data_IF_777322367939
#
_entry.id   IF_777322367939
#
_cell.length_a   1.000
_cell.length_b   1.000
_cell.length_c   1.000
_cell.angle_alpha   90.00
_cell.angle_beta   90.00
_cell.angle_gamma   90.00
#
_symmetry.space_group_name_H-M   'P 1'
#
loop_
_entity.id
_entity.type
_entity.pdbx_description
1 polymer ?
2 non-polymer ?
3 non-polymer ?
#
# COMPACT_ATOMS: atom_id res chain seq x y z
N UNK A 1 17.47 21.99 6.80
CA UNK A 1 18.34 21.38 5.76
C UNK A 1 18.94 20.05 6.21
N UNK A 2 18.69 19.71 7.48
CA UNK A 2 19.16 18.47 8.09
C UNK A 2 18.41 17.25 7.56
N UNK A 3 18.99 16.07 7.74
CA UNK A 3 18.33 14.81 7.38
C UNK A 3 17.97 14.04 8.65
N UNK A 4 16.71 13.65 8.75
CA UNK A 4 16.19 12.99 9.96
C UNK A 4 15.94 11.51 9.78
N UNK A 5 16.67 10.71 10.57
CA UNK A 5 16.61 9.25 10.51
C UNK A 5 16.08 8.68 11.84
N UNK A 6 15.08 7.80 11.76
CA UNK A 6 14.58 7.11 12.95
C UNK A 6 14.88 5.62 12.86
N UNK A 7 15.68 5.13 13.81
CA UNK A 7 16.04 3.72 13.86
C UNK A 7 14.96 2.92 14.55
N UNK A 8 14.46 1.89 13.87
CA UNK A 8 13.41 1.03 14.39
C UNK A 8 13.73 -0.46 14.22
N UNK A 9 12.93 -1.33 14.83
CA UNK A 9 13.06 -2.78 14.66
C UNK A 9 13.27 -3.54 15.94
N UNK A 10 13.28 -4.87 15.83
CA UNK A 10 13.45 -5.77 16.97
C UNK A 10 14.68 -5.42 17.80
N UNK A 11 14.61 -5.64 19.10
CA UNK A 11 15.74 -5.41 19.98
C UNK A 11 16.88 -6.39 19.69
N UNK A 12 18.11 -5.87 19.68
CA UNK A 12 19.30 -6.70 19.49
C UNK A 12 19.59 -7.06 18.04
N UNK A 13 19.15 -6.22 17.13
CA UNK A 13 19.43 -6.43 15.71
C UNK A 13 20.64 -5.59 15.29
N UNK A 14 20.90 -4.51 16.02
CA UNK A 14 22.10 -3.73 15.82
C UNK A 14 21.85 -2.32 15.34
N UNK A 15 20.70 -1.75 15.71
CA UNK A 15 20.34 -0.42 15.26
C UNK A 15 21.14 0.70 15.94
N UNK A 16 21.40 0.54 17.24
CA UNK A 16 22.22 1.51 17.97
C UNK A 16 23.63 1.56 17.37
N UNK A 17 24.16 0.38 17.05
CA UNK A 17 25.42 0.24 16.33
C UNK A 17 25.34 0.85 14.92
N UNK A 18 24.19 0.67 14.27
CA UNK A 18 23.95 1.23 12.94
C UNK A 18 24.01 2.77 12.97
N UNK A 19 23.41 3.36 14.00
CA UNK A 19 23.49 4.80 14.22
C UNK A 19 24.94 5.24 14.33
N UNK A 20 25.74 4.44 15.03
CA UNK A 20 27.17 4.70 15.20
C UNK A 20 27.97 4.63 13.90
N UNK A 21 27.63 3.68 13.04
CA UNK A 21 28.28 3.53 11.74
C UNK A 21 27.97 4.70 10.81
N UNK A 22 26.71 5.15 10.81
CA UNK A 22 26.25 6.23 9.95
C UNK A 22 26.87 7.56 10.40
N UNK A 23 26.79 7.86 11.68
CA UNK A 23 27.37 9.09 12.22
C UNK A 23 28.89 9.02 12.34
N UNK A 24 29.43 7.81 12.25
CA UNK A 24 30.88 7.58 12.35
C UNK A 24 31.48 8.12 13.67
N UNK A 25 30.84 7.77 14.77
CA UNK A 25 31.35 8.05 16.12
C UNK A 25 30.62 7.21 17.17
N UNK A 26 30.96 7.42 18.44
CA UNK A 26 30.32 6.70 19.55
C UNK A 26 29.10 7.46 20.08
N UNK A 27 27.98 7.33 19.38
CA UNK A 27 26.76 8.10 19.65
C UNK A 27 25.80 7.40 20.60
N UNK A 28 25.41 6.18 20.26
CA UNK A 28 24.47 5.39 21.07
C UNK A 28 25.18 4.14 21.59
N UNK A 29 24.73 3.63 22.74
CA UNK A 29 25.39 2.51 23.36
C UNK A 29 24.85 1.17 22.87
N UNK A 30 25.72 0.40 22.23
CA UNK A 30 25.41 -0.97 21.84
C UNK A 30 25.48 -1.84 23.08
N UNK A 31 24.74 -2.94 23.07
CA UNK A 31 24.49 -3.70 24.29
C UNK A 31 23.98 -5.11 24.02
N UNK A 32 24.40 -6.05 24.86
CA UNK A 32 23.96 -7.45 24.78
C UNK A 32 22.54 -7.65 25.31
N UNK A 33 21.94 -8.80 24.99
CA UNK A 33 20.63 -9.17 25.53
C UNK A 33 20.62 -9.33 27.05
N UNK A 34 21.80 -9.52 27.63
CA UNK A 34 21.97 -9.68 29.08
C UNK A 34 21.77 -8.37 29.83
N UNK A 35 21.86 -7.26 29.10
CA UNK A 35 21.87 -5.91 29.69
C UNK A 35 20.47 -5.36 29.91
N UNK A 36 20.39 -4.31 30.71
CA UNK A 36 19.13 -3.64 31.01
C UNK A 36 18.57 -2.87 29.81
N UNK A 37 17.29 -3.07 29.52
CA UNK A 37 16.63 -2.50 28.33
C UNK A 37 16.30 -1.02 28.49
N UNK A 38 16.31 -0.29 27.38
CA UNK A 38 16.07 1.16 27.36
C UNK A 38 14.58 1.51 27.35
N UNK A 39 14.22 2.49 28.15
CA UNK A 39 12.85 2.99 28.26
C UNK A 39 12.74 4.42 27.74
N UNK A 40 13.85 4.97 27.25
CA UNK A 40 13.92 6.37 26.89
C UNK A 40 14.59 6.58 25.53
N UNK A 41 14.16 7.62 24.80
CA UNK A 41 14.75 7.99 23.52
C UNK A 41 16.15 8.58 23.69
N UNK A 42 16.99 8.39 22.69
CA UNK A 42 18.27 9.10 22.60
C UNK A 42 18.45 9.65 21.18
N UNK A 43 19.03 10.83 21.10
CA UNK A 43 19.22 11.52 19.83
C UNK A 43 20.69 11.87 19.68
N UNK A 44 21.16 11.91 18.45
CA UNK A 44 22.52 12.32 18.17
C UNK A 44 22.64 13.06 16.84
N UNK A 45 23.80 13.67 16.62
CA UNK A 45 24.00 14.63 15.54
C UNK A 45 25.33 14.38 14.83
N UNK A 46 25.33 14.53 13.51
CA UNK A 46 26.55 14.43 12.72
C UNK A 46 26.33 15.07 11.37
N UNK A 47 27.18 14.75 10.41
CA UNK A 47 27.02 15.23 9.03
C UNK A 47 27.68 14.28 8.01
N UNK A 48 27.13 14.26 6.80
CA UNK A 48 27.70 13.51 5.69
C UNK A 48 27.84 14.44 4.49
N UNK A 49 29.02 15.04 4.35
CA UNK A 49 29.35 15.95 3.25
C UNK A 49 28.39 17.09 3.02
N UNK A 50 28.48 18.12 3.87
CA UNK A 50 27.67 19.35 3.77
C UNK A 50 26.20 19.21 4.19
N UNK A 51 25.74 17.97 4.38
CA UNK A 51 24.40 17.73 4.92
C UNK A 51 24.49 17.21 6.36
N UNK A 52 23.82 17.90 7.27
CA UNK A 52 23.77 17.49 8.68
C UNK A 52 22.82 16.31 8.86
N UNK A 53 23.33 15.22 9.43
CA UNK A 53 22.55 14.00 9.64
C UNK A 53 22.09 13.93 11.09
N UNK A 54 20.80 13.73 11.29
CA UNK A 54 20.21 13.66 12.63
C UNK A 54 19.53 12.31 12.86
N UNK A 55 19.96 11.59 13.88
CA UNK A 55 19.42 10.25 14.15
C UNK A 55 18.68 10.19 15.48
N UNK A 56 17.51 9.56 15.47
CA UNK A 56 16.73 9.30 16.69
C UNK A 56 16.67 7.78 16.93
N UNK A 57 17.24 7.35 18.04
CA UNK A 57 17.30 5.94 18.41
C UNK A 57 16.19 5.62 19.42
N UNK A 58 15.11 5.00 18.93
CA UNK A 58 13.93 4.67 19.74
C UNK A 58 14.26 3.64 20.84
N UNK A 59 13.53 3.68 21.98
CA UNK A 59 13.81 2.71 23.03
C UNK A 59 13.26 1.31 22.72
N UNK A 60 13.85 0.31 23.36
CA UNK A 60 13.43 -1.09 23.24
C UNK A 60 11.99 -1.28 23.70
N UNK A 61 11.55 -0.42 24.62
CA UNK A 61 10.20 -0.45 25.18
C UNK A 61 9.11 -0.34 24.12
N UNK A 62 9.41 0.38 23.04
CA UNK A 62 8.48 0.53 21.91
C UNK A 62 7.99 -0.83 21.37
N UNK A 63 8.87 -1.84 21.42
CA UNK A 63 8.52 -3.18 20.94
C UNK A 63 7.73 -4.05 21.95
N UNK A 64 7.69 -3.62 23.21
CA UNK A 64 7.07 -4.43 24.28
C UNK A 64 5.59 -4.70 24.06
N UNK A 65 5.12 -5.85 24.56
CA UNK A 65 3.80 -6.39 24.23
C UNK A 65 2.62 -5.85 25.04
N UNK A 66 2.67 -5.96 26.37
CA UNK A 66 1.52 -5.57 27.19
C UNK A 66 1.50 -4.08 27.51
N UNK A 67 0.63 -3.69 28.44
CA UNK A 67 0.47 -2.28 28.80
C UNK A 67 1.64 -1.71 29.61
N UNK A 68 2.27 -0.69 29.04
CA UNK A 68 3.30 0.07 29.71
C UNK A 68 2.85 1.52 29.72
N UNK A 69 2.80 2.13 30.91
CA UNK A 69 2.30 3.50 31.03
C UNK A 69 3.26 4.56 30.49
N UNK A 70 4.56 4.34 30.70
CA UNK A 70 5.60 5.26 30.25
C UNK A 70 5.77 5.33 28.73
N UNK A 71 4.95 4.56 27.99
CA UNK A 71 5.03 4.48 26.53
C UNK A 71 4.54 5.75 25.84
N UNK A 72 3.41 6.28 26.30
CA UNK A 72 2.76 7.40 25.60
C UNK A 72 3.58 8.70 25.63
N UNK A 73 4.17 9.02 26.78
CA UNK A 73 4.97 10.24 26.91
C UNK A 73 6.32 10.12 26.19
N UNK A 74 6.79 8.89 26.00
CA UNK A 74 8.03 8.64 25.26
C UNK A 74 7.82 8.58 23.74
N UNK A 75 6.60 8.28 23.33
CA UNK A 75 6.25 8.38 21.90
C UNK A 75 6.10 9.86 21.55
N UNK A 76 5.49 10.64 22.44
CA UNK A 76 5.45 12.10 22.27
C UNK A 76 6.84 12.71 22.18
N UNK A 77 7.74 12.26 23.05
CA UNK A 77 9.12 12.72 23.06
C UNK A 77 9.85 12.35 21.76
N UNK A 78 9.57 11.15 21.25
CA UNK A 78 10.17 10.66 20.00
C UNK A 78 9.64 11.46 18.80
N UNK A 79 8.36 11.79 18.84
CA UNK A 79 7.75 12.65 17.82
C UNK A 79 8.28 14.09 17.89
N UNK A 80 8.47 14.59 19.11
CA UNK A 80 8.92 15.96 19.32
C UNK A 80 10.37 16.14 18.87
N UNK A 81 11.19 15.11 19.05
CA UNK A 81 12.60 15.15 18.66
C UNK A 81 12.79 14.94 17.17
N UNK A 82 11.82 14.32 16.52
CA UNK A 82 11.88 14.07 15.07
C UNK A 82 11.00 15.05 14.29
N UNK A 83 10.30 15.93 15.01
CA UNK A 83 9.47 16.97 14.41
C UNK A 83 10.28 17.82 13.43
N UNK A 84 9.67 18.21 12.29
CA UNK A 84 8.28 17.97 11.89
C UNK A 84 8.03 16.63 11.15
N UNK A 85 9.00 15.72 11.21
CA UNK A 85 8.88 14.42 10.56
C UNK A 85 10.19 13.87 10.02
N UNK A 86 10.37 12.55 10.07
CA UNK A 86 11.59 11.92 9.56
C UNK A 86 11.63 11.85 8.04
N UNK A 87 12.82 12.03 7.47
CA UNK A 87 13.02 11.82 6.04
C UNK A 87 13.10 10.33 5.75
N UNK A 88 13.62 9.58 6.72
CA UNK A 88 13.84 8.14 6.58
C UNK A 88 13.62 7.42 7.90
N UNK A 89 12.82 6.35 7.85
CA UNK A 89 12.75 5.38 8.94
C UNK A 89 13.63 4.20 8.55
N UNK A 90 14.54 3.83 9.45
CA UNK A 90 15.51 2.79 9.15
C UNK A 90 15.20 1.51 9.94
N UNK A 91 14.54 0.58 9.27
CA UNK A 91 14.13 -0.69 9.89
C UNK A 91 15.28 -1.68 9.87
N UNK A 92 15.78 -2.00 11.06
CA UNK A 92 16.99 -2.81 11.21
C UNK A 92 16.67 -4.26 11.54
N UNK A 93 17.17 -5.14 10.69
CA UNK A 93 17.01 -6.59 10.83
C UNK A 93 18.39 -7.24 10.73
N UNK A 94 18.55 -8.40 11.37
CA UNK A 94 19.78 -9.18 11.23
C UNK A 94 19.69 -10.13 10.02
N UNK A 95 20.70 -10.08 9.17
CA UNK A 95 20.75 -10.89 7.96
C UNK A 95 20.56 -12.36 8.27
N UNK A 96 19.66 -13.00 7.51
CA UNK A 96 19.38 -14.43 7.63
C UNK A 96 18.59 -14.84 8.86
N UNK A 97 18.29 -13.86 9.71
CA UNK A 97 17.58 -14.12 10.97
C UNK A 97 16.38 -13.18 11.15
N UNK A 98 15.37 -13.37 10.32
CA UNK A 98 14.11 -12.61 10.41
C UNK A 98 13.03 -13.52 10.97
N UNK A 99 12.51 -13.16 12.13
CA UNK A 99 11.58 -14.03 12.86
C UNK A 99 10.23 -13.37 13.14
N UNK A 100 9.35 -14.08 13.84
CA UNK A 100 8.05 -13.55 14.23
C UNK A 100 8.17 -12.24 15.00
N UNK A 101 9.15 -12.18 15.90
CA UNK A 101 9.40 -10.98 16.69
C UNK A 101 9.83 -9.80 15.82
N UNK A 102 10.40 -10.10 14.66
CA UNK A 102 10.74 -9.08 13.68
C UNK A 102 9.51 -8.57 12.92
N UNK A 103 8.66 -9.49 12.45
CA UNK A 103 7.37 -9.13 11.85
C UNK A 103 6.58 -8.26 12.82
N UNK A 104 6.65 -8.64 14.10
CA UNK A 104 5.90 -7.99 15.16
C UNK A 104 6.41 -6.58 15.42
N UNK A 105 7.73 -6.40 15.29
CA UNK A 105 8.35 -5.09 15.44
C UNK A 105 7.98 -4.17 14.27
N UNK A 106 7.95 -4.75 13.07
CA UNK A 106 7.53 -4.04 11.86
C UNK A 106 6.06 -3.59 11.93
N UNK A 107 5.27 -4.35 12.68
CA UNK A 107 3.86 -4.03 12.93
C UNK A 107 3.75 -2.80 13.85
N UNK A 108 4.60 -2.76 14.88
CA UNK A 108 4.60 -1.68 15.87
C UNK A 108 5.05 -0.34 15.29
N UNK A 109 5.93 -0.39 14.31
CA UNK A 109 6.36 0.81 13.57
C UNK A 109 5.16 1.40 12.85
N UNK A 110 4.38 0.53 12.18
CA UNK A 110 3.16 0.93 11.50
C UNK A 110 2.12 1.45 12.48
N UNK A 111 2.00 0.77 13.61
CA UNK A 111 1.04 1.15 14.64
C UNK A 111 1.37 2.53 15.23
N UNK A 112 2.64 2.79 15.47
CA UNK A 112 3.07 4.05 16.09
C UNK A 112 3.17 5.21 15.10
N UNK A 113 3.80 4.96 13.95
CA UNK A 113 4.13 6.03 13.01
C UNK A 113 3.18 6.16 11.83
N UNK A 114 2.47 5.09 11.51
CA UNK A 114 1.50 5.11 10.44
C UNK A 114 1.74 4.02 9.44
N UNK A 115 0.66 3.55 8.82
CA UNK A 115 0.69 2.41 7.91
C UNK A 115 1.45 2.74 6.61
N UNK A 116 1.65 4.04 6.35
CA UNK A 116 2.35 4.51 5.15
C UNK A 116 3.72 5.12 5.47
N UNK A 117 4.17 4.94 6.72
CA UNK A 117 5.54 5.27 7.10
C UNK A 117 6.52 4.30 6.45
N UNK A 118 5.96 3.20 5.96
CA UNK A 118 6.70 2.15 5.24
C UNK A 118 7.20 2.67 3.89
N UNK A 119 6.50 3.67 3.34
CA UNK A 119 6.90 4.33 2.09
C UNK A 119 8.06 5.31 2.25
N UNK A 120 8.51 5.48 3.50
CA UNK A 120 9.71 6.26 3.81
C UNK A 120 10.71 5.40 4.57
N UNK A 121 10.49 4.08 4.54
CA UNK A 121 11.34 3.13 5.28
C UNK A 121 12.31 2.42 4.35
N UNK A 122 13.54 2.25 4.83
CA UNK A 122 14.57 1.45 4.18
C UNK A 122 14.93 0.31 5.12
N UNK A 123 15.00 -0.91 4.59
CA UNK A 123 15.37 -2.07 5.40
C UNK A 123 16.90 -2.24 5.45
N UNK A 124 17.45 -2.19 6.66
CA UNK A 124 18.88 -2.32 6.87
C UNK A 124 19.25 -3.68 7.46
N UNK A 125 20.04 -4.45 6.72
CA UNK A 125 20.52 -5.74 7.18
C UNK A 125 21.87 -5.60 7.87
N UNK A 126 21.94 -6.06 9.13
CA UNK A 126 23.20 -6.07 9.87
C UNK A 126 23.89 -7.41 9.72
N UNK A 127 25.14 -7.49 10.17
CA UNK A 127 25.99 -8.68 9.99
C UNK A 127 26.23 -8.98 8.51
N UNK A 128 26.64 -7.95 7.77
CA UNK A 128 26.95 -8.05 6.34
C UNK A 128 28.06 -9.06 6.05
N UNK A 129 28.99 -9.19 6.99
CA UNK A 129 30.14 -10.11 6.87
C UNK A 129 29.77 -11.59 6.70
N UNK A 130 28.51 -11.93 6.93
CA UNK A 130 28.02 -13.30 6.76
C UNK A 130 27.77 -13.65 5.29
N UNK A 131 27.70 -12.61 4.45
CA UNK A 131 27.60 -12.79 2.99
C UNK A 131 28.93 -13.22 2.39
N UNK A 132 30.01 -12.95 3.12
CA UNK A 132 31.38 -13.23 2.68
C UNK A 132 31.74 -12.54 1.36
N UNK A 133 31.51 -11.23 1.32
CA UNK A 133 31.77 -10.42 0.12
C UNK A 133 30.78 -10.67 -0.99
N UNK A 134 29.69 -11.37 -0.68
CA UNK A 134 28.65 -11.70 -1.64
C UNK A 134 27.61 -10.61 -1.76
N UNK A 135 26.87 -10.63 -2.88
CA UNK A 135 25.87 -9.61 -3.17
C UNK A 135 24.64 -9.76 -2.27
N UNK A 136 24.19 -8.63 -1.73
CA UNK A 136 23.03 -8.60 -0.86
C UNK A 136 21.74 -8.75 -1.65
N UNK A 137 21.75 -8.27 -2.90
CA UNK A 137 20.59 -8.37 -3.79
C UNK A 137 20.36 -9.82 -4.22
N UNK A 138 21.45 -10.52 -4.52
CA UNK A 138 21.40 -11.92 -4.96
C UNK A 138 20.95 -12.85 -3.84
N UNK A 139 21.29 -12.50 -2.60
CA UNK A 139 20.87 -13.25 -1.42
C UNK A 139 19.37 -13.07 -1.17
N UNK A 140 18.87 -11.88 -1.45
CA UNK A 140 17.43 -11.57 -1.31
C UNK A 140 16.59 -12.20 -2.40
N UNK A 141 17.13 -12.26 -3.62
CA UNK A 141 16.47 -12.92 -4.73
C UNK A 141 16.24 -14.41 -4.44
N UNK A 142 17.22 -15.05 -3.78
CA UNK A 142 17.15 -16.47 -3.46
C UNK A 142 16.82 -16.74 -1.99
N UNK A 143 15.93 -15.91 -1.45
CA UNK A 143 15.47 -16.04 -0.06
C UNK A 143 14.13 -16.76 0.00
N UNK A 144 13.98 -17.67 0.96
CA UNK A 144 12.72 -18.40 1.14
C UNK A 144 11.87 -17.82 2.27
N UNK A 145 12.39 -16.81 2.95
CA UNK A 145 11.64 -16.12 4.00
C UNK A 145 10.53 -15.27 3.39
N UNK A 146 9.30 -15.79 3.47
CA UNK A 146 8.13 -15.14 2.85
C UNK A 146 7.72 -13.83 3.52
N UNK A 147 7.87 -13.76 4.84
CA UNK A 147 7.48 -12.56 5.59
C UNK A 147 8.44 -11.39 5.36
N UNK A 148 9.73 -11.70 5.16
CA UNK A 148 10.73 -10.69 4.83
C UNK A 148 10.51 -10.13 3.42
N UNK A 149 10.08 -10.98 2.50
CA UNK A 149 9.69 -10.56 1.15
C UNK A 149 8.53 -9.56 1.18
N UNK A 150 7.60 -9.76 2.12
CA UNK A 150 6.51 -8.82 2.34
C UNK A 150 7.02 -7.46 2.82
N UNK A 151 7.94 -7.48 3.78
CA UNK A 151 8.48 -6.24 4.35
C UNK A 151 9.32 -5.45 3.35
N UNK A 152 10.16 -6.16 2.59
CA UNK A 152 11.00 -5.52 1.58
C UNK A 152 10.11 -4.90 0.49
N UNK A 153 9.10 -5.64 0.05
CA UNK A 153 8.15 -5.16 -0.96
C UNK A 153 7.36 -3.94 -0.49
N UNK A 154 6.99 -3.92 0.79
CA UNK A 154 6.29 -2.78 1.39
C UNK A 154 7.22 -1.57 1.50
N UNK A 155 8.52 -1.81 1.50
CA UNK A 155 9.53 -0.76 1.52
C UNK A 155 10.06 -0.48 0.12
N UNK A 156 9.32 -0.93 -0.88
CA UNK A 156 9.62 -0.63 -2.29
C UNK A 156 10.92 -1.21 -2.82
N UNK A 157 11.37 -2.30 -2.18
CA UNK A 157 12.59 -2.98 -2.60
C UNK A 157 13.87 -2.30 -2.16
N UNK A 158 13.74 -1.27 -1.33
CA UNK A 158 14.88 -0.54 -0.79
C UNK A 158 15.51 -1.34 0.34
N UNK A 159 16.70 -1.86 0.09
CA UNK A 159 17.43 -2.65 1.08
C UNK A 159 18.89 -2.21 1.20
N UNK A 160 19.54 -2.62 2.28
CA UNK A 160 20.94 -2.28 2.52
C UNK A 160 21.60 -3.23 3.52
N UNK A 161 22.93 -3.32 3.45
CA UNK A 161 23.70 -4.18 4.35
C UNK A 161 24.80 -3.41 5.06
N UNK A 162 24.96 -3.71 6.35
CA UNK A 162 25.96 -3.07 7.20
C UNK A 162 26.78 -4.11 7.97
N UNK A 163 28.07 -3.87 8.06
CA UNK A 163 28.92 -4.53 9.03
C UNK A 163 29.28 -3.48 10.06
N UNK A 164 28.62 -3.52 11.20
CA UNK A 164 28.75 -2.45 12.20
C UNK A 164 30.07 -2.42 12.96
N UNK A 165 30.99 -3.31 12.58
CA UNK A 165 32.32 -3.36 13.18
C UNK A 165 33.40 -2.89 12.19
N UNK A 166 32.99 -2.60 10.96
CA UNK A 166 33.90 -2.11 9.91
C UNK A 166 34.47 -0.75 10.29
N UNK A 167 35.73 -0.52 9.92
CA UNK A 167 36.45 0.70 10.29
C UNK A 167 37.14 1.35 9.10
N UNK A 168 37.32 2.67 9.17
CA UNK A 168 38.02 3.43 8.14
C UNK A 168 37.25 3.56 6.84
N UNK A 169 37.90 3.16 5.74
CA UNK A 169 37.32 3.28 4.39
C UNK A 169 36.17 2.30 4.15
N UNK A 170 36.25 1.11 4.74
CA UNK A 170 35.17 0.12 4.67
C UNK A 170 33.87 0.63 5.29
N UNK A 171 34.01 1.48 6.30
CA UNK A 171 32.87 2.13 6.93
C UNK A 171 32.24 3.17 5.99
N UNK A 172 33.07 3.98 5.35
CA UNK A 172 32.59 5.00 4.41
C UNK A 172 31.83 4.37 3.25
N UNK A 173 32.38 3.28 2.72
CA UNK A 173 31.82 2.56 1.57
C UNK A 173 30.37 2.14 1.82
N UNK A 174 30.11 1.50 2.96
CA UNK A 174 28.78 0.99 3.27
C UNK A 174 27.78 2.08 3.65
N UNK A 175 28.28 3.15 4.27
CA UNK A 175 27.44 4.28 4.65
C UNK A 175 27.06 5.08 3.39
N UNK A 176 27.96 5.10 2.41
CA UNK A 176 27.66 5.75 1.14
C UNK A 176 26.52 5.04 0.41
N UNK A 177 26.54 3.71 0.42
CA UNK A 177 25.45 2.90 -0.14
C UNK A 177 24.10 3.23 0.48
N UNK A 178 24.07 3.43 1.80
CA UNK A 178 22.86 3.90 2.47
C UNK A 178 22.52 5.31 2.01
N UNK A 179 23.50 6.20 2.05
CA UNK A 179 23.32 7.60 1.61
C UNK A 179 22.86 7.72 0.16
N UNK A 180 23.19 6.71 -0.65
CA UNK A 180 22.69 6.60 -2.01
C UNK A 180 21.17 6.35 -2.02
N UNK A 181 20.74 5.38 -1.21
CA UNK A 181 19.31 5.06 -1.10
C UNK A 181 18.48 6.22 -0.59
N UNK A 182 18.95 6.87 0.47
CA UNK A 182 18.30 8.06 1.00
C UNK A 182 18.10 9.06 -0.13
N UNK A 183 19.18 9.37 -0.85
CA UNK A 183 19.17 10.33 -1.94
C UNK A 183 18.16 9.95 -3.03
N UNK A 184 18.12 8.67 -3.38
CA UNK A 184 17.23 8.16 -4.42
C UNK A 184 15.77 8.19 -3.96
N UNK A 185 15.53 7.79 -2.71
CA UNK A 185 14.19 7.83 -2.12
C UNK A 185 13.67 9.27 -1.98
N UNK A 186 14.55 10.19 -1.59
CA UNK A 186 14.17 11.59 -1.44
C UNK A 186 13.83 12.24 -2.77
N UNK A 187 14.47 11.77 -3.84
CA UNK A 187 14.16 12.22 -5.19
C UNK A 187 12.77 11.81 -5.60
N UNK A 188 12.37 10.61 -5.18
CA UNK A 188 11.03 10.09 -5.42
C UNK A 188 9.98 10.93 -4.68
N UNK A 189 10.42 11.54 -3.58
CA UNK A 189 9.54 12.30 -2.70
C UNK A 189 9.65 13.83 -2.89
N UNK A 190 10.56 14.26 -3.76
CA UNK A 190 10.87 15.69 -3.98
C UNK A 190 11.42 16.39 -2.74
N UNK A 191 12.25 15.68 -1.98
CA UNK A 191 12.88 16.22 -0.78
C UNK A 191 12.01 16.20 0.47
N UNK A 192 10.80 15.70 0.35
CA UNK A 192 9.84 15.69 1.46
C UNK A 192 10.20 14.70 2.55
N UNK A 193 9.82 15.03 3.78
CA UNK A 193 9.89 14.11 4.90
C UNK A 193 8.52 13.49 5.12
N UNK A 194 8.47 12.40 5.89
CA UNK A 194 7.21 11.80 6.27
C UNK A 194 6.54 12.58 7.40
N UNK A 195 5.23 12.82 7.24
CA UNK A 195 4.44 13.45 8.28
C UNK A 195 3.11 12.71 8.47
N UNK A 196 2.43 12.97 9.59
CA UNK A 196 1.11 12.41 9.86
C UNK A 196 0.27 13.37 10.72
N UNK A 197 -0.90 12.91 11.16
CA UNK A 197 -1.79 13.73 11.98
C UNK A 197 -1.22 14.10 13.34
N UNK A 198 -0.31 13.28 13.83
CA UNK A 198 0.32 13.50 15.14
C UNK A 198 1.40 14.57 15.10
N UNK A 199 2.17 14.63 14.02
CA UNK A 199 3.17 15.69 13.84
C UNK A 199 2.51 17.07 13.70
N UNK A 200 1.34 17.10 13.06
CA UNK A 200 0.56 18.33 12.91
C UNK A 200 0.08 18.85 14.26
N UNK A 201 -0.22 17.93 15.17
CA UNK A 201 -0.66 18.26 16.52
C UNK A 201 0.43 18.99 17.32
N UNK A 202 1.69 18.61 17.08
CA UNK A 202 2.84 19.21 17.75
C UNK A 202 3.22 20.58 17.15
N UNK A 203 2.34 21.09 16.27
CA UNK A 203 2.52 22.40 15.58
C UNK A 203 3.82 22.46 14.78
N UNK A 215 -1.09 19.84 25.66
CA UNK A 215 0.07 19.32 26.37
C UNK A 215 0.21 17.79 26.24
N UNK A 216 0.75 17.14 27.26
CA UNK A 216 0.98 15.68 27.25
C UNK A 216 -0.31 14.86 27.25
N UNK A 217 -1.37 15.40 27.87
CA UNK A 217 -2.68 14.74 27.91
C UNK A 217 -3.33 14.63 26.52
N UNK A 218 -3.42 15.75 25.81
CA UNK A 218 -4.07 15.80 24.51
C UNK A 218 -3.38 14.93 23.48
N UNK A 219 -2.04 14.90 23.53
CA UNK A 219 -1.25 14.03 22.66
C UNK A 219 -1.52 12.57 23.00
N UNK A 220 -1.45 12.22 24.29
CA UNK A 220 -1.75 10.85 24.74
C UNK A 220 -3.06 10.36 24.13
N UNK A 221 -4.11 11.15 24.29
CA UNK A 221 -5.44 10.80 23.77
C UNK A 221 -5.47 10.70 22.24
N UNK A 222 -4.69 11.56 21.59
CA UNK A 222 -4.64 11.59 20.13
C UNK A 222 -3.82 10.42 19.58
N UNK A 223 -2.86 9.96 20.39
CA UNK A 223 -1.98 8.85 20.03
C UNK A 223 -2.69 7.50 20.16
N UNK A 224 -3.50 7.36 21.21
CA UNK A 224 -4.31 6.16 21.42
C UNK A 224 -5.25 5.96 20.24
N UNK A 225 -5.92 7.05 19.83
CA UNK A 225 -6.86 7.03 18.72
C UNK A 225 -6.15 6.73 17.40
N UNK A 226 -4.94 7.25 17.24
CA UNK A 226 -4.15 7.06 16.02
C UNK A 226 -3.73 5.61 15.88
N UNK A 227 -3.13 5.07 16.95
CA UNK A 227 -2.71 3.67 17.00
C UNK A 227 -3.88 2.70 16.75
N UNK A 228 -5.04 3.03 17.31
CA UNK A 228 -6.27 2.25 17.15
C UNK A 228 -6.67 2.13 15.67
N UNK A 229 -6.58 3.25 14.96
CA UNK A 229 -6.90 3.33 13.54
C UNK A 229 -5.94 2.49 12.68
N UNK A 230 -4.66 2.47 13.07
CA UNK A 230 -3.65 1.73 12.34
C UNK A 230 -3.84 0.22 12.47
N UNK A 231 -4.46 -0.21 13.56
CA UNK A 231 -4.80 -1.62 13.76
C UNK A 231 -6.10 -1.96 13.05
N UNK A 232 -6.92 -0.95 12.77
CA UNK A 232 -8.20 -1.15 12.08
C UNK A 232 -8.01 -1.49 10.59
N UNK A 233 -6.86 -1.08 10.04
CA UNK A 233 -6.50 -1.39 8.65
C UNK A 233 -6.01 -2.83 8.50
N UNK A 234 -5.35 -3.32 9.56
CA UNK A 234 -4.64 -4.59 9.52
C UNK A 234 -5.57 -5.81 9.64
N UNK A 235 -6.87 -5.57 9.52
CA UNK A 235 -7.88 -6.63 9.55
C UNK A 235 -8.26 -7.05 8.13
N UNK B 1 -2.03 -13.85 1.80
CA UNK B 1 -2.07 -13.87 0.31
C UNK B 1 -2.76 -12.62 -0.26
N UNK B 2 -2.53 -12.36 -1.55
CA UNK B 2 -2.92 -11.09 -2.18
C UNK B 2 -4.41 -10.92 -2.45
N UNK B 3 -4.79 -9.67 -2.77
CA UNK B 3 -6.15 -9.32 -3.15
C UNK B 3 -6.13 -8.70 -4.55
N UNK B 4 -6.89 -9.27 -5.48
CA UNK B 4 -6.89 -8.83 -6.87
C UNK B 4 -8.17 -8.07 -7.22
N UNK B 5 -7.99 -6.82 -7.68
CA UNK B 5 -9.11 -5.96 -8.08
C UNK B 5 -9.02 -5.64 -9.57
N UNK B 6 -10.14 -5.80 -10.28
CA UNK B 6 -10.24 -5.37 -11.66
C UNK B 6 -11.09 -4.10 -11.71
N UNK B 7 -10.53 -3.04 -12.29
CA UNK B 7 -11.27 -1.81 -12.47
C UNK B 7 -12.02 -1.80 -13.80
N UNK B 8 -13.35 -1.86 -13.72
CA UNK B 8 -14.20 -1.84 -14.90
C UNK B 8 -15.16 -0.66 -14.90
N UNK B 9 -15.65 -0.29 -16.08
CA UNK B 9 -16.65 0.76 -16.20
C UNK B 9 -16.39 1.72 -17.35
N UNK B 10 -17.29 2.69 -17.50
CA UNK B 10 -17.23 3.68 -18.58
C UNK B 10 -15.99 4.56 -18.46
N UNK B 11 -15.54 5.10 -19.59
CA UNK B 11 -14.41 6.03 -19.63
C UNK B 11 -14.79 7.37 -18.97
N UNK B 12 -13.80 7.98 -18.33
CA UNK B 12 -13.95 9.32 -17.74
C UNK B 12 -14.71 9.36 -16.42
N UNK B 13 -14.94 8.21 -15.80
CA UNK B 13 -15.74 8.13 -14.58
C UNK B 13 -14.93 8.29 -13.30
N UNK B 14 -13.77 7.63 -13.23
CA UNK B 14 -12.90 7.72 -12.07
C UNK B 14 -12.02 6.51 -11.83
N UNK B 15 -12.02 5.58 -12.78
CA UNK B 15 -11.30 4.29 -12.68
C UNK B 15 -9.83 4.44 -12.26
N UNK B 16 -9.02 5.01 -13.14
CA UNK B 16 -7.59 5.17 -12.90
C UNK B 16 -7.33 6.00 -11.64
N UNK B 17 -8.11 7.07 -11.47
CA UNK B 17 -8.05 7.90 -10.27
C UNK B 17 -8.41 7.11 -9.01
N UNK B 18 -9.39 6.23 -9.13
CA UNK B 18 -9.80 5.36 -8.03
C UNK B 18 -8.73 4.33 -7.68
N UNK B 19 -8.04 3.83 -8.72
CA UNK B 19 -6.90 2.95 -8.51
C UNK B 19 -5.82 3.61 -7.67
N UNK B 20 -5.53 4.86 -8.01
CA UNK B 20 -4.57 5.67 -7.26
C UNK B 20 -4.95 5.88 -5.80
N UNK B 21 -6.24 6.08 -5.56
CA UNK B 21 -6.78 6.29 -4.21
C UNK B 21 -6.58 5.07 -3.29
N UNK B 22 -6.87 3.89 -3.83
CA UNK B 22 -6.71 2.63 -3.10
C UNK B 22 -5.25 2.35 -2.74
N UNK B 23 -4.36 2.43 -3.72
CA UNK B 23 -2.93 2.15 -3.53
C UNK B 23 -2.19 3.31 -2.85
N UNK B 24 -2.87 4.45 -2.73
CA UNK B 24 -2.35 5.68 -2.12
C UNK B 24 -1.08 6.19 -2.80
N UNK B 25 -1.01 6.02 -4.12
CA UNK B 25 0.14 6.45 -4.91
C UNK B 25 -0.21 6.64 -6.38
N UNK B 26 0.72 7.24 -7.12
CA UNK B 26 0.56 7.49 -8.56
C UNK B 26 0.76 6.22 -9.37
N UNK B 27 -0.29 5.38 -9.41
CA UNK B 27 -0.22 4.07 -10.04
C UNK B 27 -0.71 4.08 -11.48
N UNK B 28 -1.77 4.85 -11.73
CA UNK B 28 -2.38 4.95 -13.06
C UNK B 28 -2.55 6.41 -13.46
N UNK B 29 -2.41 6.68 -14.76
CA UNK B 29 -2.56 8.04 -15.27
C UNK B 29 -4.04 8.43 -15.36
N UNK B 30 -4.40 9.49 -14.64
CA UNK B 30 -5.71 10.10 -14.80
C UNK B 30 -5.63 11.05 -16.00
N UNK B 31 -6.73 11.19 -16.73
CA UNK B 31 -6.74 12.00 -17.94
C UNK B 31 -8.09 12.64 -18.26
N UNK B 32 -8.03 13.84 -18.85
CA UNK B 32 -9.21 14.53 -19.36
C UNK B 32 -9.72 13.84 -20.63
N UNK B 33 -10.95 14.17 -21.03
CA UNK B 33 -11.54 13.66 -22.27
C UNK B 33 -10.79 14.09 -23.53
N UNK B 34 -9.99 15.14 -23.40
CA UNK B 34 -9.18 15.67 -24.49
C UNK B 34 -8.07 14.71 -24.91
N UNK B 35 -7.53 13.97 -23.94
CA UNK B 35 -6.40 13.07 -24.15
C UNK B 35 -6.76 11.85 -24.99
N UNK B 36 -5.73 11.21 -25.57
CA UNK B 36 -5.93 10.01 -26.38
C UNK B 36 -6.22 8.81 -25.49
N UNK B 37 -7.18 8.00 -25.94
CA UNK B 37 -7.70 6.87 -25.16
C UNK B 37 -6.70 5.73 -25.06
N UNK B 38 -6.91 4.85 -24.07
CA UNK B 38 -6.02 3.71 -23.83
C UNK B 38 -6.51 2.43 -24.51
N UNK B 39 -5.56 1.63 -24.98
CA UNK B 39 -5.84 0.34 -25.63
C UNK B 39 -5.19 -0.83 -24.88
N UNK B 40 -4.51 -0.52 -23.77
CA UNK B 40 -3.70 -1.51 -23.04
C UNK B 40 -4.03 -1.58 -21.55
N UNK B 41 -4.12 -2.80 -21.03
CA UNK B 41 -4.26 -3.02 -19.58
C UNK B 41 -2.96 -2.63 -18.88
N UNK B 42 -3.10 -1.93 -17.76
CA UNK B 42 -1.96 -1.64 -16.89
C UNK B 42 -2.21 -2.28 -15.54
N UNK B 43 -1.19 -2.93 -14.99
CA UNK B 43 -1.27 -3.55 -13.68
C UNK B 43 -0.30 -2.89 -12.73
N UNK B 44 -0.82 -2.35 -11.63
CA UNK B 44 0.01 -1.81 -10.57
C UNK B 44 -0.30 -2.51 -9.25
N UNK B 45 0.46 -2.20 -8.21
CA UNK B 45 0.30 -2.84 -6.90
C UNK B 45 0.81 -2.04 -5.69
N UNK B 46 0.07 -2.15 -4.59
CA UNK B 46 0.45 -1.62 -3.29
C UNK B 46 0.07 -2.62 -2.22
N UNK B 47 -0.31 -2.13 -1.05
CA UNK B 47 -0.78 -3.00 0.05
C UNK B 47 -1.75 -2.31 1.01
N UNK B 48 -2.38 -3.10 1.87
CA UNK B 48 -3.27 -2.58 2.90
C UNK B 48 -3.16 -3.41 4.17
N UNK B 49 -2.18 -3.06 5.01
CA UNK B 49 -1.99 -3.68 6.32
C UNK B 49 -1.76 -5.19 6.30
N UNK B 50 -0.67 -5.60 5.64
CA UNK B 50 -0.28 -7.01 5.52
C UNK B 50 -0.98 -7.77 4.40
N UNK B 51 -2.03 -7.18 3.84
CA UNK B 51 -2.62 -7.74 2.63
C UNK B 51 -2.11 -6.98 1.41
N UNK B 52 -1.51 -7.72 0.49
CA UNK B 52 -0.93 -7.16 -0.73
C UNK B 52 -2.02 -6.92 -1.78
N UNK B 53 -2.27 -5.66 -2.11
CA UNK B 53 -3.29 -5.31 -3.09
C UNK B 53 -2.69 -5.29 -4.50
N UNK B 54 -3.34 -6.00 -5.43
CA UNK B 54 -2.94 -6.02 -6.84
C UNK B 54 -4.09 -5.52 -7.70
N UNK B 55 -3.87 -4.47 -8.48
CA UNK B 55 -4.93 -3.84 -9.28
C UNK B 55 -4.68 -3.89 -10.78
N UNK B 56 -5.72 -4.25 -11.54
CA UNK B 56 -5.67 -4.26 -13.00
C UNK B 56 -6.65 -3.24 -13.58
N UNK B 57 -6.10 -2.25 -14.30
CA UNK B 57 -6.88 -1.16 -14.88
C UNK B 57 -7.18 -1.45 -16.35
N UNK B 58 -8.43 -1.83 -16.63
CA UNK B 58 -8.86 -2.23 -17.97
C UNK B 58 -8.83 -1.04 -18.94
N UNK B 59 -8.54 -1.30 -20.23
CA UNK B 59 -8.42 -0.18 -21.16
C UNK B 59 -9.78 0.35 -21.61
N UNK B 60 -9.76 1.57 -22.15
CA UNK B 60 -10.96 2.21 -22.72
C UNK B 60 -11.55 1.38 -23.87
N UNK B 61 -10.68 0.69 -24.59
CA UNK B 61 -11.05 -0.19 -25.70
C UNK B 61 -12.15 -1.21 -25.36
N UNK B 62 -12.11 -1.78 -24.15
CA UNK B 62 -13.09 -2.76 -23.68
C UNK B 62 -14.50 -2.21 -23.81
N UNK B 63 -14.58 -0.88 -23.74
CA UNK B 63 -15.83 -0.14 -23.77
C UNK B 63 -16.28 0.19 -25.20
N UNK B 64 -15.39 0.00 -26.18
CA UNK B 64 -15.67 0.34 -27.58
C UNK B 64 -16.67 -0.59 -28.26
N UNK B 65 -17.42 -0.04 -29.20
CA UNK B 65 -18.71 -0.61 -29.59
C UNK B 65 -18.72 -1.46 -30.88
N UNK B 66 -17.93 -1.07 -31.87
CA UNK B 66 -17.84 -1.86 -33.10
C UNK B 66 -16.64 -2.81 -33.06
N UNK B 67 -16.30 -3.40 -34.19
CA UNK B 67 -15.21 -4.37 -34.24
C UNK B 67 -13.85 -3.72 -34.08
N UNK B 68 -13.10 -4.20 -33.08
CA UNK B 68 -11.71 -3.80 -32.87
C UNK B 68 -10.89 -5.07 -32.75
N UNK B 69 -9.97 -5.27 -33.70
CA UNK B 69 -9.20 -6.52 -33.77
C UNK B 69 -8.38 -6.79 -32.51
N UNK B 70 -7.78 -5.73 -31.97
CA UNK B 70 -6.89 -5.82 -30.81
C UNK B 70 -7.57 -6.31 -29.52
N UNK B 71 -8.91 -6.39 -29.53
CA UNK B 71 -9.67 -6.72 -28.33
C UNK B 71 -9.38 -8.11 -27.79
N UNK B 72 -9.31 -9.11 -28.68
CA UNK B 72 -9.17 -10.50 -28.26
C UNK B 72 -7.85 -10.81 -27.56
N UNK B 73 -6.77 -10.19 -28.03
CA UNK B 73 -5.45 -10.35 -27.42
C UNK B 73 -5.31 -9.59 -26.09
N UNK B 74 -5.86 -8.38 -26.02
CA UNK B 74 -5.79 -7.60 -24.78
C UNK B 74 -6.72 -8.12 -23.68
N UNK B 75 -7.86 -8.71 -24.07
CA UNK B 75 -8.73 -9.37 -23.10
C UNK B 75 -8.01 -10.57 -22.47
N UNK B 76 -7.32 -11.35 -23.31
CA UNK B 76 -6.51 -12.48 -22.86
C UNK B 76 -5.41 -11.99 -21.90
N UNK B 77 -4.83 -10.84 -22.21
CA UNK B 77 -3.83 -10.22 -21.35
C UNK B 77 -4.42 -9.81 -20.00
N UNK B 78 -5.64 -9.27 -20.03
CA UNK B 78 -6.35 -8.90 -18.81
C UNK B 78 -6.66 -10.13 -17.95
N UNK B 79 -6.96 -11.23 -18.62
CA UNK B 79 -7.19 -12.50 -17.97
C UNK B 79 -5.89 -13.12 -17.45
N UNK B 80 -4.80 -12.90 -18.17
CA UNK B 80 -3.49 -13.36 -17.74
C UNK B 80 -2.98 -12.58 -16.53
N UNK B 81 -3.20 -11.27 -16.55
CA UNK B 81 -2.73 -10.39 -15.47
C UNK B 81 -3.52 -10.55 -14.17
N UNK B 82 -4.78 -10.94 -14.29
CA UNK B 82 -5.67 -11.08 -13.13
C UNK B 82 -5.82 -12.53 -12.64
N UNK B 83 -5.15 -13.46 -13.34
CA UNK B 83 -5.21 -14.90 -13.01
C UNK B 83 -4.81 -15.20 -11.56
N UNK B 84 -5.44 -16.22 -10.93
CA UNK B 84 -6.49 -17.12 -11.43
C UNK B 84 -7.93 -16.57 -11.32
N UNK B 85 -8.06 -15.25 -11.21
CA UNK B 85 -9.37 -14.61 -11.11
C UNK B 85 -9.41 -13.52 -10.05
N UNK B 86 -10.30 -12.53 -10.23
CA UNK B 86 -10.40 -11.40 -9.31
C UNK B 86 -11.20 -11.68 -8.05
N UNK B 87 -10.72 -11.20 -6.91
CA UNK B 87 -11.49 -11.23 -5.69
C UNK B 87 -12.63 -10.19 -5.81
N UNK B 88 -12.28 -9.01 -6.30
CA UNK B 88 -13.24 -7.91 -6.47
C UNK B 88 -13.16 -7.32 -7.87
N UNK B 89 -14.32 -7.08 -8.47
CA UNK B 89 -14.42 -6.17 -9.61
C UNK B 89 -15.01 -4.85 -9.08
N UNK B 90 -14.42 -3.74 -9.51
CA UNK B 90 -14.87 -2.45 -9.02
C UNK B 90 -15.50 -1.67 -10.16
N UNK B 91 -16.83 -1.60 -10.18
CA UNK B 91 -17.54 -0.92 -11.28
C UNK B 91 -17.68 0.59 -11.01
N UNK B 92 -16.78 1.35 -11.61
CA UNK B 92 -16.68 2.78 -11.33
C UNK B 92 -17.72 3.59 -12.09
N UNK B 93 -18.42 4.46 -11.36
CA UNK B 93 -19.47 5.32 -11.91
C UNK B 93 -19.48 6.68 -11.22
N UNK B 94 -19.71 7.74 -11.98
CA UNK B 94 -19.79 9.09 -11.42
C UNK B 94 -21.14 9.28 -10.75
N UNK B 95 -21.11 9.82 -9.53
CA UNK B 95 -22.32 10.01 -8.74
C UNK B 95 -23.33 10.92 -9.44
N UNK B 96 -24.57 10.43 -9.56
CA UNK B 96 -25.67 11.19 -10.19
C UNK B 96 -25.62 11.30 -11.71
N UNK B 97 -24.66 10.61 -12.33
CA UNK B 97 -24.41 10.71 -13.77
C UNK B 97 -24.25 9.32 -14.39
N UNK B 98 -25.20 8.43 -14.10
CA UNK B 98 -25.22 7.10 -14.68
C UNK B 98 -26.12 7.12 -15.92
N UNK B 99 -25.51 7.15 -17.09
CA UNK B 99 -26.26 7.27 -18.35
C UNK B 99 -26.31 5.94 -19.13
N UNK B 100 -26.88 6.01 -20.33
CA UNK B 100 -27.02 4.84 -21.22
C UNK B 100 -25.69 4.17 -21.52
N UNK B 101 -24.62 4.97 -21.56
CA UNK B 101 -23.28 4.45 -21.84
C UNK B 101 -22.72 3.69 -20.64
N UNK B 102 -23.12 4.09 -19.44
CA UNK B 102 -22.77 3.38 -18.22
C UNK B 102 -23.44 2.01 -18.18
N UNK B 103 -24.69 1.95 -18.67
CA UNK B 103 -25.41 0.69 -18.80
C UNK B 103 -24.69 -0.23 -19.78
N UNK B 104 -24.30 0.33 -20.94
CA UNK B 104 -23.61 -0.43 -21.97
C UNK B 104 -22.25 -0.93 -21.48
N UNK B 105 -21.57 -0.10 -20.70
CA UNK B 105 -20.30 -0.48 -20.06
C UNK B 105 -20.50 -1.55 -18.98
N UNK B 106 -21.64 -1.49 -18.30
CA UNK B 106 -22.01 -2.50 -17.31
C UNK B 106 -22.34 -3.84 -17.98
N UNK B 107 -22.90 -3.77 -19.18
CA UNK B 107 -23.19 -4.96 -19.98
C UNK B 107 -21.92 -5.65 -20.45
N UNK B 108 -20.91 -4.86 -20.82
CA UNK B 108 -19.65 -5.39 -21.35
C UNK B 108 -18.89 -6.17 -20.29
N UNK B 109 -19.02 -5.75 -19.03
CA UNK B 109 -18.42 -6.46 -17.92
C UNK B 109 -18.97 -7.89 -17.89
N UNK B 110 -20.30 -8.00 -18.01
CA UNK B 110 -20.97 -9.31 -18.07
C UNK B 110 -20.53 -10.11 -19.30
N UNK B 111 -20.36 -9.43 -20.42
CA UNK B 111 -19.98 -10.09 -21.68
C UNK B 111 -18.54 -10.61 -21.66
N UNK B 112 -17.60 -9.78 -21.21
CA UNK B 112 -16.17 -10.12 -21.20
C UNK B 112 -15.78 -11.07 -20.05
N UNK B 113 -16.34 -10.84 -18.87
CA UNK B 113 -15.99 -11.64 -17.68
C UNK B 113 -17.05 -12.67 -17.25
N UNK B 114 -18.23 -12.61 -17.86
CA UNK B 114 -19.32 -13.50 -17.48
C UNK B 114 -20.27 -12.77 -16.56
N UNK B 115 -21.57 -13.05 -16.69
CA UNK B 115 -22.58 -12.33 -15.91
C UNK B 115 -22.63 -12.75 -14.44
N UNK B 116 -21.95 -13.86 -14.12
CA UNK B 116 -21.79 -14.28 -12.74
C UNK B 116 -20.75 -13.44 -11.98
N UNK B 117 -19.93 -12.71 -12.74
CA UNK B 117 -18.92 -11.80 -12.17
C UNK B 117 -19.57 -10.70 -11.36
N UNK B 118 -20.82 -10.38 -11.67
CA UNK B 118 -21.57 -9.35 -10.99
C UNK B 118 -21.74 -9.67 -9.49
N UNK B 119 -21.68 -10.95 -9.16
CA UNK B 119 -21.72 -11.40 -7.76
C UNK B 119 -20.43 -11.13 -6.99
N UNK B 120 -19.38 -10.72 -7.70
CA UNK B 120 -18.11 -10.33 -7.11
C UNK B 120 -17.81 -8.86 -7.40
N UNK B 121 -18.84 -8.09 -7.69
CA UNK B 121 -18.69 -6.69 -8.08
C UNK B 121 -19.23 -5.71 -7.03
N UNK B 122 -18.46 -4.65 -6.79
CA UNK B 122 -18.87 -3.54 -5.94
C UNK B 122 -18.94 -2.28 -6.80
N UNK B 123 -20.04 -1.54 -6.68
CA UNK B 123 -20.22 -0.30 -7.43
C UNK B 123 -19.56 0.84 -6.67
N UNK B 124 -18.57 1.46 -7.29
CA UNK B 124 -17.83 2.56 -6.68
C UNK B 124 -18.25 3.88 -7.31
N UNK B 125 -18.80 4.76 -6.49
CA UNK B 125 -19.27 6.06 -6.96
C UNK B 125 -18.21 7.10 -6.74
N UNK B 126 -17.79 7.75 -7.82
CA UNK B 126 -16.82 8.84 -7.73
C UNK B 126 -17.53 10.18 -7.50
N UNK B 127 -16.73 11.22 -7.24
CA UNK B 127 -17.24 12.56 -6.95
C UNK B 127 -18.06 12.60 -5.65
N UNK B 128 -17.60 11.87 -4.64
CA UNK B 128 -18.22 11.82 -3.32
C UNK B 128 -18.48 13.21 -2.74
N UNK B 129 -17.66 14.18 -3.12
CA UNK B 129 -17.80 15.56 -2.66
C UNK B 129 -19.18 16.16 -2.98
N UNK B 130 -19.80 15.68 -4.06
CA UNK B 130 -21.14 16.11 -4.47
C UNK B 130 -22.20 15.82 -3.41
N UNK B 131 -21.99 14.76 -2.64
CA UNK B 131 -22.90 14.40 -1.55
C UNK B 131 -22.92 15.46 -0.45
N UNK B 132 -21.88 16.28 -0.41
CA UNK B 132 -21.77 17.43 0.49
C UNK B 132 -21.83 17.03 1.97
N UNK B 133 -21.15 15.94 2.31
CA UNK B 133 -21.13 15.42 3.67
C UNK B 133 -22.19 14.36 3.92
N UNK B 134 -23.33 14.49 3.23
CA UNK B 134 -24.44 13.55 3.34
C UNK B 134 -24.05 12.12 2.97
N UNK B 135 -24.83 11.16 3.46
CA UNK B 135 -24.50 9.74 3.26
C UNK B 135 -24.81 9.23 1.86
N UNK B 136 -24.01 8.26 1.41
CA UNK B 136 -24.20 7.65 0.10
C UNK B 136 -25.43 6.74 0.08
N UNK B 137 -25.61 5.97 1.16
CA UNK B 137 -26.73 5.04 1.28
C UNK B 137 -28.07 5.75 1.23
N UNK B 138 -28.18 6.88 1.93
CA UNK B 138 -29.39 7.68 1.97
C UNK B 138 -29.70 8.26 0.60
N UNK B 139 -28.66 8.73 -0.08
CA UNK B 139 -28.79 9.24 -1.43
C UNK B 139 -29.36 8.17 -2.34
N UNK B 140 -28.76 6.98 -2.26
CA UNK B 140 -29.14 5.85 -3.10
C UNK B 140 -30.51 5.27 -2.74
N UNK B 141 -30.96 5.53 -1.51
CA UNK B 141 -32.30 5.16 -1.09
C UNK B 141 -33.36 6.02 -1.78
N UNK B 142 -32.99 7.28 -2.07
CA UNK B 142 -33.89 8.25 -2.69
C UNK B 142 -33.63 8.46 -4.19
N UNK B 143 -32.79 7.61 -4.77
CA UNK B 143 -32.43 7.70 -6.19
C UNK B 143 -33.52 7.18 -7.13
N UNK B 144 -33.90 8.01 -8.10
CA UNK B 144 -34.96 7.65 -9.04
C UNK B 144 -34.46 6.99 -10.34
N UNK B 145 -33.15 6.76 -10.43
CA UNK B 145 -32.56 6.10 -11.60
C UNK B 145 -32.79 4.59 -11.57
N UNK B 146 -33.84 4.16 -12.25
CA UNK B 146 -34.23 2.74 -12.33
C UNK B 146 -33.07 1.83 -12.77
N UNK B 147 -32.31 2.27 -13.77
CA UNK B 147 -31.19 1.50 -14.32
C UNK B 147 -30.04 1.32 -13.32
N UNK B 148 -29.70 2.41 -12.61
CA UNK B 148 -28.68 2.35 -11.56
C UNK B 148 -29.11 1.44 -10.43
N UNK B 149 -30.39 1.47 -10.09
CA UNK B 149 -30.94 0.61 -9.04
C UNK B 149 -30.86 -0.86 -9.40
N UNK B 150 -31.16 -1.19 -10.67
CA UNK B 150 -31.01 -2.56 -11.19
C UNK B 150 -29.59 -3.08 -11.01
N UNK B 151 -28.61 -2.27 -11.40
CA UNK B 151 -27.20 -2.63 -11.28
C UNK B 151 -26.76 -2.88 -9.83
N UNK B 152 -27.08 -1.92 -8.95
CA UNK B 152 -26.78 -2.03 -7.52
C UNK B 152 -27.40 -3.31 -6.94
N UNK B 153 -28.66 -3.57 -7.31
CA UNK B 153 -29.37 -4.77 -6.88
C UNK B 153 -28.71 -6.05 -7.40
N UNK B 154 -28.13 -5.96 -8.59
CA UNK B 154 -27.38 -7.06 -9.18
C UNK B 154 -26.04 -7.25 -8.45
N UNK B 155 -25.50 -6.15 -7.94
CA UNK B 155 -24.26 -6.17 -7.15
C UNK B 155 -24.53 -6.35 -5.64
N UNK B 156 -25.67 -6.97 -5.31
CA UNK B 156 -26.01 -7.33 -3.93
C UNK B 156 -26.14 -6.17 -2.95
N UNK B 157 -26.27 -4.96 -3.49
CA UNK B 157 -26.37 -3.76 -2.67
C UNK B 157 -25.03 -3.21 -2.22
N UNK B 158 -23.94 -3.76 -2.75
CA UNK B 158 -22.59 -3.33 -2.37
C UNK B 158 -22.23 -2.03 -3.09
N UNK B 159 -22.20 -0.93 -2.36
CA UNK B 159 -21.85 0.38 -2.92
C UNK B 159 -20.80 1.12 -2.10
N UNK B 160 -20.02 1.96 -2.77
CA UNK B 160 -18.98 2.74 -2.10
C UNK B 160 -18.75 4.08 -2.81
N UNK B 161 -18.27 5.08 -2.07
CA UNK B 161 -18.06 6.41 -2.63
C UNK B 161 -16.66 6.96 -2.39
N UNK B 162 -16.09 7.58 -3.43
CA UNK B 162 -14.72 8.09 -3.42
C UNK B 162 -14.64 9.54 -3.88
N UNK B 163 -13.99 10.36 -3.08
CA UNK B 163 -13.52 11.67 -3.52
C UNK B 163 -12.04 11.49 -3.87
N UNK B 164 -11.78 11.24 -5.15
CA UNK B 164 -10.44 10.92 -5.62
C UNK B 164 -9.40 12.03 -5.41
N UNK B 165 -9.88 13.25 -5.18
CA UNK B 165 -9.01 14.40 -4.96
C UNK B 165 -8.78 14.72 -3.47
N UNK B 166 -9.25 13.83 -2.60
CA UNK B 166 -9.06 13.97 -1.16
C UNK B 166 -7.63 13.64 -0.74
N UNK B 167 -7.15 14.34 0.28
CA UNK B 167 -5.77 14.16 0.78
C UNK B 167 -5.73 13.77 2.26
N UNK B 168 -4.57 13.32 2.70
CA UNK B 168 -4.30 13.02 4.12
C UNK B 168 -5.10 11.87 4.69
N UNK B 169 -5.57 12.04 5.93
CA UNK B 169 -6.36 11.02 6.62
C UNK B 169 -7.77 10.89 6.04
N UNK B 170 -8.23 11.96 5.38
CA UNK B 170 -9.52 11.95 4.69
C UNK B 170 -9.56 10.97 3.52
N UNK B 171 -8.38 10.67 2.96
CA UNK B 171 -8.24 9.64 1.94
C UNK B 171 -8.27 8.25 2.56
N UNK B 172 -7.55 8.08 3.66
CA UNK B 172 -7.47 6.79 4.36
C UNK B 172 -8.86 6.33 4.79
N UNK B 173 -9.68 7.27 5.27
CA UNK B 173 -11.04 6.99 5.70
C UNK B 173 -11.90 6.35 4.60
N UNK B 174 -11.89 6.95 3.40
CA UNK B 174 -12.70 6.44 2.29
C UNK B 174 -12.23 5.08 1.77
N UNK B 175 -10.92 4.86 1.77
CA UNK B 175 -10.32 3.57 1.38
C UNK B 175 -10.64 2.52 2.44
N UNK B 176 -10.56 2.91 3.72
CA UNK B 176 -10.94 2.07 4.84
C UNK B 176 -12.37 1.56 4.67
N UNK B 177 -13.26 2.45 4.22
CA UNK B 177 -14.67 2.12 3.98
C UNK B 177 -14.83 1.07 2.88
N UNK B 178 -14.10 1.25 1.78
CA UNK B 178 -14.09 0.27 0.67
C UNK B 178 -13.57 -1.09 1.14
N UNK B 179 -12.51 -1.06 1.94
CA UNK B 179 -11.90 -2.30 2.46
C UNK B 179 -12.86 -3.10 3.35
N UNK B 180 -13.62 -2.39 4.17
CA UNK B 180 -14.64 -3.00 5.02
C UNK B 180 -15.71 -3.71 4.16
N UNK B 181 -16.04 -3.11 3.02
CA UNK B 181 -16.99 -3.69 2.08
C UNK B 181 -16.42 -4.94 1.40
N UNK B 182 -15.14 -4.87 1.03
CA UNK B 182 -14.41 -5.99 0.45
C UNK B 182 -14.30 -7.13 1.47
N UNK B 183 -14.13 -6.74 2.73
CA UNK B 183 -14.03 -7.68 3.85
C UNK B 183 -15.32 -8.52 4.02
N UNK B 184 -16.47 -7.88 3.87
CA UNK B 184 -17.76 -8.56 4.03
C UNK B 184 -18.09 -9.45 2.83
N UNK B 185 -17.70 -9.01 1.63
CA UNK B 185 -17.89 -9.79 0.40
C UNK B 185 -17.09 -11.09 0.46
N UNK B 186 -15.80 -10.99 0.78
CA UNK B 186 -14.92 -12.14 0.90
C UNK B 186 -15.33 -13.08 2.01
N UNK B 187 -15.89 -12.50 3.08
CA UNK B 187 -16.42 -13.29 4.19
C UNK B 187 -17.61 -14.12 3.72
N UNK B 188 -18.48 -13.51 2.92
CA UNK B 188 -19.60 -14.20 2.31
C UNK B 188 -19.15 -15.26 1.33
N UNK B 189 -18.05 -14.98 0.62
CA UNK B 189 -17.55 -15.88 -0.42
C UNK B 189 -16.51 -16.88 0.10
N UNK B 190 -16.29 -16.90 1.42
CA UNK B 190 -15.30 -17.77 2.07
C UNK B 190 -13.86 -17.53 1.61
N UNK B 191 -13.55 -16.27 1.25
CA UNK B 191 -12.23 -15.87 0.80
C UNK B 191 -11.94 -16.20 -0.65
N UNK B 192 -12.95 -16.69 -1.36
CA UNK B 192 -12.82 -17.08 -2.77
C UNK B 192 -12.69 -15.91 -3.73
N UNK B 193 -11.92 -16.13 -4.78
CA UNK B 193 -11.85 -15.23 -5.91
C UNK B 193 -12.85 -15.71 -6.96
N UNK B 194 -13.32 -14.80 -7.79
CA UNK B 194 -14.16 -15.17 -8.93
C UNK B 194 -13.34 -15.91 -9.98
N UNK B 195 -13.97 -16.86 -10.66
CA UNK B 195 -13.32 -17.59 -11.75
C UNK B 195 -14.34 -18.10 -12.76
N UNK B 196 -13.86 -18.48 -13.95
CA UNK B 196 -14.72 -19.03 -15.01
C UNK B 196 -13.95 -19.92 -15.99
N UNK B 197 -14.62 -20.36 -17.05
CA UNK B 197 -14.02 -21.25 -18.06
C UNK B 197 -12.78 -20.70 -18.76
N UNK B 198 -12.70 -19.37 -18.88
CA UNK B 198 -11.57 -18.72 -19.53
C UNK B 198 -10.32 -18.67 -18.63
N UNK B 199 -10.52 -18.38 -17.35
CA UNK B 199 -9.43 -18.49 -16.36
C UNK B 199 -8.94 -19.94 -16.30
N UNK B 200 -9.87 -20.89 -16.33
CA UNK B 200 -9.58 -22.32 -16.37
C UNK B 200 -8.77 -22.72 -17.60
N UNK B 201 -9.09 -22.10 -18.74
CA UNK B 201 -8.38 -22.36 -20.00
C UNK B 201 -6.89 -22.01 -19.91
N UNK B 202 -6.58 -20.99 -19.11
CA UNK B 202 -5.21 -20.51 -18.97
C UNK B 202 -4.33 -21.48 -18.16
N UNK B 203 -4.88 -22.01 -17.06
CA UNK B 203 -4.15 -22.91 -16.16
C UNK B 203 -3.82 -24.27 -16.79
N UNK B 215 -2.47 -22.11 -27.70
CA UNK B 215 -1.91 -20.87 -28.22
C UNK B 215 -2.83 -19.66 -27.95
N UNK B 216 -2.50 -18.53 -28.56
CA UNK B 216 -3.34 -17.32 -28.52
C UNK B 216 -4.60 -17.48 -29.38
N UNK B 217 -4.53 -18.40 -30.34
CA UNK B 217 -5.62 -18.69 -31.27
C UNK B 217 -6.78 -19.42 -30.59
N UNK B 218 -6.45 -20.38 -29.72
CA UNK B 218 -7.45 -21.16 -28.99
C UNK B 218 -8.26 -20.28 -28.04
N UNK B 219 -7.59 -19.29 -27.44
CA UNK B 219 -8.25 -18.34 -26.55
C UNK B 219 -9.22 -17.46 -27.33
N UNK B 220 -8.81 -17.02 -28.51
CA UNK B 220 -9.64 -16.20 -29.40
C UNK B 220 -11.01 -16.84 -29.61
N UNK B 221 -11.02 -18.09 -30.08
CA UNK B 221 -12.24 -18.86 -30.28
C UNK B 221 -13.02 -19.12 -28.98
N UNK B 222 -12.30 -19.38 -27.90
CA UNK B 222 -12.91 -19.68 -26.60
C UNK B 222 -13.56 -18.44 -25.98
N UNK B 223 -13.03 -17.26 -26.30
CA UNK B 223 -13.62 -16.00 -25.88
C UNK B 223 -14.86 -15.67 -26.72
N UNK B 224 -14.75 -15.86 -28.04
CA UNK B 224 -15.88 -15.62 -28.95
C UNK B 224 -17.13 -16.38 -28.48
N UNK B 225 -16.95 -17.67 -28.17
CA UNK B 225 -18.04 -18.52 -27.72
C UNK B 225 -18.57 -18.07 -26.36
N UNK B 226 -17.64 -17.71 -25.48
CA UNK B 226 -17.97 -17.27 -24.13
C UNK B 226 -18.79 -15.98 -24.13
N UNK B 227 -18.38 -15.02 -24.96
CA UNK B 227 -19.09 -13.75 -25.11
C UNK B 227 -20.44 -13.93 -25.79
N UNK B 228 -20.52 -14.91 -26.70
CA UNK B 228 -21.77 -15.26 -27.38
C UNK B 228 -22.78 -15.85 -26.39
N UNK B 229 -22.26 -16.50 -25.34
CA UNK B 229 -23.07 -17.11 -24.29
C UNK B 229 -23.66 -16.08 -23.34
N UNK B 230 -22.88 -15.05 -23.00
CA UNK B 230 -23.30 -14.00 -22.05
C UNK B 230 -24.31 -13.04 -22.67
N UNK B 231 -24.32 -12.94 -23.99
CA UNK B 231 -25.31 -12.16 -24.72
C UNK B 231 -26.62 -12.93 -24.89
N UNK B 232 -26.51 -14.25 -24.92
CA UNK B 232 -27.68 -15.12 -25.12
C UNK B 232 -28.62 -15.14 -23.91
N UNK B 233 -28.05 -14.94 -22.72
CA UNK B 233 -28.84 -14.91 -21.48
C UNK B 233 -29.72 -13.66 -21.40
X LIG C 1 20.03 -2.86 19.18
X LIG C 1 20.30 -1.40 19.39
X LIG C 1 19.22 -3.07 17.92
X LIG C 1 19.27 -3.39 20.37
X LIG C 1 21.41 -3.68 19.01
X LIG C 1 22.82 -3.16 19.58
X LIG C 1 22.76 -2.86 21.06
X LIG C 1 23.29 -1.93 18.82
X LIG C 1 23.77 -4.40 19.27
X LIG C 1 23.57 -5.66 19.91
X LIG C 1 24.79 -6.55 19.65
X LIG C 1 24.85 -6.87 18.26
X LIG C 1 26.10 -5.87 20.02
X LIG C 1 26.90 -6.77 20.79
X LIG C 1 26.75 -5.53 18.68
X LIG C 1 28.18 -5.63 18.70
X LIG C 1 26.15 -6.57 17.75
X LIG C 1 26.10 -6.07 16.34
X LIG C 1 25.38 -5.05 15.86
X LIG C 1 25.59 -4.90 14.52
X LIG C 1 26.47 -5.86 14.14
X LIG C 1 27.12 -6.28 12.88
X LIG C 1 26.90 -5.69 11.80
X LIG C 1 27.96 -7.33 12.93
X LIG C 1 28.23 -7.99 14.07
X LIG C 1 29.09 -9.04 14.05
X LIG C 1 27.66 -7.66 15.26
X LIG C 1 26.79 -6.62 15.34
X LIG D 1 19.81 -0.34 21.49
X LIG E 1 -10.97 6.90 -16.25
X LIG E 1 -12.06 6.74 -15.23
X LIG E 1 -11.60 6.83 -17.62
X LIG E 1 -9.94 5.79 -16.12
X LIG E 1 -10.21 8.32 -16.15
X LIG E 1 -9.89 9.10 -14.78
X LIG E 1 -8.56 8.65 -14.20
X LIG E 1 -10.97 8.89 -13.76
X LIG E 1 -9.84 10.64 -15.21
X LIG E 1 -11.04 11.32 -15.59
X LIG E 1 -11.13 12.71 -14.97
X LIG E 1 -12.02 12.69 -13.85
X LIG E 1 -9.79 13.24 -14.45
X LIG E 1 -9.67 14.63 -14.77
X LIG E 1 -9.89 13.06 -12.95
X LIG E 1 -9.09 14.03 -12.25
X LIG E 1 -11.38 13.24 -12.71
X LIG E 1 -11.86 12.58 -11.47
X LIG E 1 -11.78 11.26 -11.17
X LIG E 1 -12.34 11.03 -9.95
X LIG E 1 -12.77 12.19 -9.46
X LIG E 1 -13.45 12.65 -8.23
X LIG E 1 -13.75 11.84 -7.32
X LIG E 1 -13.73 13.97 -8.11
X LIG E 1 -13.41 14.87 -9.08
X LIG E 1 -13.73 16.18 -8.89
X LIG E 1 -12.80 14.51 -10.23
X LIG E 1 -12.45 13.22 -10.47
X LIG F 1 -7.93 6.31 -17.29
#
# INVERSE_FOLDING_TARGET
>A
SELRIILVGKTGTGKSAAGNSILRKQAFESKLGSQTLTKTCSKSQGSWGNREIVIIDTPDMFSWKDHCEALYKEVQRCYLLSAPGPHVLLLVTQLGRYTSQDQQAAQRVKEIFGEDAMGHTIVLFTHKEDLNGGSLMDYMHDSDNKALSKLVAACGGRICAFNNRAEGSNQDDQVKELMDCIEDLLMEKNGDHYTNGLYSLIQRSKCGPVGSDERVKEFKQSLIKYMETQRSYTALAEAN
>B
SELRIILVGKTGTGKSAAGNSILRKQAFESKLGSQTLTKTCSKSQGSWGNREIVIIDTPDMFSWKDHCEALYKEVQRCYLLSAPGPHVLLLVTQLGRYTSQDQQAAQRVKEIFGEDAMGHTIVLFTHKEDLNGGSLMDYMHDSDNKALSKLVAACGGRICAFNNRAEGSNQDDQVKELMDCIEDLLMEKNGDHYTNGLYSLIQRSKCGPVGSDERVKEFKQSLIKYMETQRSYTALAEAN
>C hetero
1 GDP PB O1B O2B O3B O3A PA O1A O2A O5' C5' C4' O4' C3' O3' C2' O2' C1' N9 C8 N7 C5 C6 O6 N1 C2 N2 N3 C4
>D hetero
1 MG MG
>E hetero
1 GDP PB O1B O2B O3B O3A PA O1A O2A O5' C5' C4' O4' C3' O3' C2' O2' C1' N9 C8 N7 C5 C6 O6 N1 C2 N2 N3 C4
>F hetero
1 MG MG
#
